data_IF_287981065293
#
_entry.id   IF_287981065293
#
_cell.length_a   1.000
_cell.length_b   1.000
_cell.length_c   1.000
_cell.angle_alpha   90.00
_cell.angle_beta   90.00
_cell.angle_gamma   90.00
#
_symmetry.space_group_name_H-M   'P 1'
#
loop_
_entity.id
_entity.type
_entity.pdbx_description
1 polymer ?
#
# COMPACT_ATOMS: atom_id res chain seq x y z
N UNK A 1 -8.17 24.98 15.94
CA UNK A 1 -6.81 24.13 16.60
C UNK A 1 -7.86 22.90 16.11
N UNK A 2 -7.51 22.42 14.74
CA UNK A 2 -8.06 20.65 14.20
C UNK A 2 -7.50 19.95 15.90
N UNK A 3 -7.93 19.17 16.69
CA UNK A 3 -7.67 17.64 17.73
C UNK A 3 -7.28 16.72 16.58
N UNK A 4 -6.05 16.14 16.53
CA UNK A 4 -5.51 15.53 15.59
C UNK A 4 -5.60 14.04 16.67
N UNK A 5 -6.34 12.92 17.03
CA UNK A 5 -6.62 11.79 17.27
C UNK A 5 -5.64 10.56 16.84
N UNK A 6 -5.18 10.19 17.70
CA UNK A 6 -4.23 9.20 17.90
C UNK A 6 -4.86 7.69 17.95
N UNK A 7 -5.37 6.55 17.35
CA UNK A 7 -6.18 5.33 17.51
C UNK A 7 -4.94 4.79 17.46
N UNK A 8 -5.58 3.28 18.04
CA UNK A 8 -4.50 2.23 18.53
C UNK A 8 -5.27 1.47 17.17
N UNK A 9 -4.59 0.22 16.92
CA UNK A 9 -4.68 -0.99 15.75
C UNK A 9 -6.30 -1.57 15.84
N UNK A 10 -6.40 -1.46 17.40
CA UNK A 10 -7.71 -2.18 17.54
C UNK A 10 -8.65 -0.89 17.99
N UNK A 11 -8.72 0.26 18.22
CA UNK A 11 -9.70 0.82 17.53
C UNK A 11 -10.06 1.37 16.37
N UNK A 12 -9.25 1.54 15.58
CA UNK A 12 -9.06 1.45 14.07
C UNK A 12 -10.27 0.58 13.73
N UNK A 13 -9.72 -1.04 13.74
CA UNK A 13 -10.80 -1.83 13.14
C UNK A 13 -12.19 -2.01 13.76
N UNK A 14 -12.57 -1.45 15.22
CA UNK A 14 -13.52 -0.83 15.59
C UNK A 14 -14.47 0.07 15.17
N UNK A 15 -13.58 0.97 14.24
CA UNK A 15 -14.13 2.17 13.83
C UNK A 15 -14.82 1.50 12.25
N UNK A 16 -13.72 0.64 11.61
CA UNK A 16 -14.10 -0.10 10.23
C UNK A 16 -15.66 -0.43 10.20
N UNK A 17 -14.99 -1.87 11.56
CA UNK A 17 -16.40 -2.75 11.71
C UNK A 17 -17.89 -1.60 12.18
N UNK A 18 -17.63 -0.43 12.83
CA UNK A 18 -18.91 0.51 12.85
C UNK A 18 -19.58 0.86 11.53
N UNK A 19 -18.59 1.78 10.89
CA UNK A 19 -18.50 2.05 9.67
C UNK A 19 -19.69 1.19 8.25
N UNK A 20 -18.90 0.18 8.42
CA UNK A 20 -19.54 -1.01 7.18
C UNK A 20 -21.09 -1.73 8.58
N UNK A 21 -21.16 -1.44 9.63
CA UNK A 21 -22.96 -1.72 9.77
C UNK A 21 -23.65 -0.39 9.74
N UNK A 22 -22.95 0.41 9.66
CA UNK A 22 -24.13 2.12 9.17
C UNK A 22 -24.34 2.08 7.97
N UNK A 23 -23.77 0.82 6.64
CA UNK A 23 -23.91 0.44 5.43
C UNK A 23 -22.10 1.03 4.39
N UNK A 24 -21.57 1.61 5.06
CA UNK A 24 -20.13 1.96 4.20
C UNK A 24 -19.32 0.46 3.98
N UNK A 25 -19.17 -0.44 2.56
CA UNK A 25 -18.84 -1.31 2.45
C UNK A 25 -17.10 -1.19 2.34
N UNK A 26 -16.84 -2.46 2.62
CA UNK A 26 -15.17 -2.76 2.64
C UNK A 26 -14.52 -1.79 1.39
N UNK A 27 -15.23 -2.12 0.46
CA UNK A 27 -14.80 -1.77 -1.02
C UNK A 27 -14.89 0.06 -0.37
N UNK A 28 -15.53 0.68 -0.32
CA UNK A 28 -15.80 2.03 -0.36
C UNK A 28 -14.84 2.45 0.94
N UNK A 29 -14.69 1.63 2.03
CA UNK A 29 -13.27 1.85 2.79
C UNK A 29 -12.11 2.06 2.21
N UNK A 30 -11.71 0.96 1.47
CA UNK A 30 -10.57 0.98 0.61
C UNK A 30 -10.15 1.72 -0.14
N UNK A 31 -11.38 2.17 -1.15
CA UNK A 31 -11.35 2.94 -1.93
C UNK A 31 -10.81 4.45 -1.34
N UNK A 32 -11.35 4.50 -0.19
CA UNK A 32 -11.15 6.16 0.52
C UNK A 32 -9.88 6.01 1.19
N UNK A 33 -8.94 4.98 1.35
CA UNK A 33 -7.82 5.50 1.84
C UNK A 33 -6.89 5.16 0.72
N UNK A 34 -7.54 4.75 -0.32
CA UNK A 34 -6.21 4.63 -1.32
C UNK A 34 -6.26 6.19 -2.26
N UNK A 35 -7.67 6.52 -2.15
CA UNK A 35 -7.51 8.01 -2.88
C UNK A 35 -6.59 8.94 -1.68
N UNK A 36 -7.23 8.64 -0.30
CA UNK A 36 -6.98 9.60 0.99
C UNK A 36 -4.92 9.77 0.70
N UNK A 37 -4.66 8.65 0.70
CA UNK A 37 -3.00 7.92 0.31
C UNK A 37 -2.70 9.02 -1.20
N UNK A 38 -2.99 8.99 -2.04
CA UNK A 38 -3.30 9.48 -3.57
C UNK A 38 -2.53 11.09 -3.08
N UNK A 39 -4.24 11.39 -2.45
CA UNK A 39 -4.18 12.93 -2.01
C UNK A 39 -2.74 13.51 -1.50
N UNK A 40 -2.56 12.77 -0.27
CA UNK A 40 -1.69 13.27 0.15
C UNK A 40 0.01 13.47 -0.12
N UNK A 41 -0.01 12.07 -1.01
CA UNK A 41 1.27 11.89 -1.83
C UNK A 41 1.96 12.76 -2.95
N UNK A 42 0.50 12.81 -3.88
CA UNK A 42 0.65 13.58 -5.08
C UNK A 42 1.38 15.09 -5.11
N UNK A 43 1.25 15.89 -4.15
CA UNK A 43 2.24 17.08 -4.31
C UNK A 43 3.84 16.75 -3.78
N UNK A 44 4.30 15.84 -3.62
CA UNK A 44 5.87 15.22 -3.51
C UNK A 44 6.34 14.91 -4.64
N UNK A 45 5.33 14.04 -5.89
CA UNK A 45 5.50 13.69 -7.15
C UNK A 45 5.61 14.37 -8.24
N UNK A 46 6.64 14.17 -9.14
CA UNK A 46 6.75 14.84 -10.60
C UNK A 46 5.97 13.57 -11.37
N UNK A 47 5.07 14.06 -13.01
CA UNK A 47 4.60 13.37 -13.33
C UNK A 47 5.74 12.43 -14.52
N UNK A 48 6.88 12.57 -14.13
CA UNK A 48 8.21 12.12 -15.03
C UNK A 48 8.56 11.54 -13.83
N UNK A 49 8.25 11.05 -12.85
CA UNK A 49 8.66 10.50 -11.81
C UNK A 49 8.09 8.90 -11.86
N UNK A 50 9.31 8.04 -11.81
CA UNK A 50 8.73 6.66 -12.03
C UNK A 50 8.76 6.06 -10.43
N UNK A 51 7.36 5.68 -10.69
CA UNK A 51 6.73 5.03 -9.14
C UNK A 51 6.70 3.52 -9.25
N UNK A 52 6.93 2.81 -7.53
CA UNK A 52 6.95 1.29 -7.79
C UNK A 52 5.81 0.97 -6.77
N UNK A 53 4.54 0.82 -7.07
CA UNK A 53 3.96 0.36 -5.80
C UNK A 53 3.92 -1.13 -5.66
N UNK A 54 4.36 -1.78 -4.58
CA UNK A 54 4.91 -3.23 -4.48
C UNK A 54 3.84 -3.59 -3.11
N UNK A 55 2.88 -4.16 -3.68
CA UNK A 55 1.12 -4.81 -3.19
C UNK A 55 1.50 -6.01 -2.26
N UNK A 56 1.24 -5.99 -1.02
CA UNK A 56 1.05 -7.03 -0.31
C UNK A 56 -0.18 -8.02 -0.63
N UNK A 57 -0.21 -9.36 0.10
CA UNK A 57 -1.28 -10.14 -0.16
C UNK A 57 -2.74 -9.94 1.03
N UNK A 58 -2.35 -8.69 1.99
CA UNK A 58 -3.62 -8.21 2.35
C UNK A 58 -4.50 -7.00 1.71
N UNK A 59 -5.25 -6.84 3.13
CA UNK A 59 -5.31 -4.98 2.76
C UNK A 59 -5.08 -4.00 2.57
N UNK A 60 -3.16 -3.59 3.05
CA UNK A 60 -2.79 -2.76 3.10
C UNK A 60 -2.46 -3.22 1.72
N UNK A 61 -1.85 -4.26 0.85
CA UNK A 61 -2.04 -4.62 -0.25
C UNK A 61 -2.98 -3.90 -1.59
N UNK A 62 -3.97 -3.90 -1.27
CA UNK A 62 -5.11 -3.47 -1.32
C UNK A 62 -5.33 -1.89 -1.48
N UNK A 63 -4.90 -1.40 -0.54
CA UNK A 63 -4.97 0.25 -0.37
C UNK A 63 -3.88 0.85 -1.51
N UNK A 64 -2.68 -0.12 -1.80
CA UNK A 64 -1.78 -0.04 -2.78
C UNK A 64 -1.95 -0.17 -3.93
N UNK A 65 -3.07 -1.20 -4.24
CA UNK A 65 -3.61 -1.50 -5.98
C UNK A 65 -4.70 -0.16 -5.98
N UNK A 66 -5.49 0.69 -4.82
CA UNK A 66 -6.41 1.64 -5.45
C UNK A 66 -5.44 2.95 -5.49
N UNK A 67 -4.00 3.42 -4.73
CA UNK A 67 -3.31 4.31 -5.43
C UNK A 67 -2.18 4.28 -6.54
N UNK A 68 -2.28 2.84 -6.98
CA UNK A 68 -1.62 2.40 -8.17
C UNK A 68 -2.64 2.88 -9.54
N UNK A 69 -3.83 2.62 -8.97
CA UNK A 69 -4.92 3.16 -9.79
C UNK A 69 -5.38 4.24 -10.22
N UNK A 70 -5.15 5.24 -9.15
CA UNK A 70 -5.24 6.58 -8.50
C UNK A 70 -4.10 7.46 -9.88
N UNK A 71 -2.96 6.81 -9.32
CA UNK A 71 -1.71 7.46 -9.72
C UNK A 71 -1.83 7.41 -11.51
N UNK A 72 -1.67 6.34 -12.19
CA UNK A 72 -1.99 6.13 -13.35
C UNK A 72 -3.36 6.79 -14.23
N UNK A 73 -4.49 6.81 -13.56
CA UNK A 73 -5.26 7.69 -14.29
C UNK A 73 -4.90 9.11 -13.95
N UNK A 74 -4.12 9.64 -13.25
CA UNK A 74 -3.78 10.93 -13.21
C UNK A 74 -2.41 11.41 -13.97
N UNK A 75 -1.98 10.11 -14.93
CA UNK A 75 -0.61 10.08 -15.76
C UNK A 75 0.34 9.91 -15.32
N UNK A 76 0.70 9.54 -14.04
CA UNK A 76 1.76 8.92 -13.26
C UNK A 76 2.63 7.82 -14.04
N UNK A 77 3.78 7.44 -13.99
CA UNK A 77 4.35 6.42 -14.34
C UNK A 77 4.25 5.64 -13.48
N UNK A 78 3.70 4.76 -13.00
CA UNK A 78 3.60 4.11 -11.89
C UNK A 78 3.39 2.30 -12.29
N UNK A 79 3.78 1.65 -11.73
CA UNK A 79 4.04 0.29 -11.52
C UNK A 79 3.34 -0.81 -10.71
N UNK A 80 2.50 -1.28 -10.70
CA UNK A 80 1.79 -2.10 -9.48
C UNK A 80 2.67 -3.46 -9.51
N UNK A 81 3.57 -3.98 -9.15
CA UNK A 81 3.69 -5.49 -8.35
C UNK A 81 3.32 -6.09 -7.23
N UNK A 82 3.10 -7.67 -7.54
CA UNK A 82 2.90 -8.36 -6.19
C UNK A 82 4.26 -9.19 -5.98
N UNK A 83 5.01 -8.89 -5.21
CA UNK A 83 6.33 -9.17 -4.71
C UNK A 83 5.77 -10.74 -4.38
N UNK A 84 4.66 -10.47 -3.36
CA UNK A 84 4.22 -12.13 -2.66
C UNK A 84 3.63 -12.76 -3.35
N UNK A 85 3.08 -12.71 -4.30
CA UNK A 85 1.91 -12.76 -5.05
C UNK A 85 0.55 -11.76 -5.06
N UNK A 86 -0.62 -12.21 -5.96
CA UNK A 86 -1.39 -11.87 -5.94
C UNK A 86 -2.23 -11.32 -4.76
N UNK A 87 -3.51 -10.69 -4.23
CA UNK A 87 -4.07 -10.26 -3.05
C UNK A 87 -4.95 -11.48 -2.64
N UNK A 88 -5.32 -11.68 -1.72
CA UNK A 88 -5.91 -12.77 -0.69
C UNK A 88 -7.11 -12.38 -0.39
N UNK A 89 -7.53 -11.53 -0.20
CA UNK A 89 -8.55 -10.37 0.50
C UNK A 89 -9.74 -10.42 -0.45
N UNK A 90 -10.95 -11.05 -0.30
CA UNK A 90 -12.04 -10.06 -1.19
C UNK A 90 -11.63 -9.23 -1.46
N UNK A 91 -12.01 -7.77 -0.63
CA UNK A 91 -11.85 -6.94 -1.41
C UNK A 91 -10.35 -6.09 -1.70
N UNK A 92 -9.66 -6.46 -1.89
CA UNK A 92 -8.44 -6.45 -2.31
C UNK A 92 -8.02 -6.69 -3.89
N UNK A 93 -8.90 -8.10 -3.79
CA UNK A 93 -9.22 -8.89 -5.30
C UNK A 93 -10.23 -8.16 -6.08
N UNK A 94 -11.12 -7.21 -5.08
CA UNK A 94 -12.18 -7.05 -6.22
C UNK A 94 -11.19 -5.03 -6.55
N UNK A 95 -11.04 -5.10 -5.90
CA UNK A 95 -9.94 -3.68 -6.37
C UNK A 95 -8.52 -4.02 -7.47
N UNK A 96 -8.33 -5.10 -6.94
CA UNK A 96 -7.95 -5.75 -8.61
C UNK A 96 -8.55 -5.62 -9.66
N UNK A 97 -9.55 -6.74 -9.94
CA UNK A 97 -10.42 -6.30 -10.90
C UNK A 97 -10.90 -4.95 -11.81
N UNK A 98 -11.31 -4.21 -10.64
CA UNK A 98 -11.43 -2.66 -10.92
C UNK A 98 -10.16 -1.79 -11.74
N UNK A 99 -9.16 -2.07 -10.99
CA UNK A 99 -7.95 -1.65 -11.35
C UNK A 99 -7.84 -2.40 -13.19
N UNK A 100 -7.81 -3.70 -13.43
CA UNK A 100 -8.06 -4.51 -14.95
C UNK A 100 -9.02 -3.72 -15.81
N UNK A 101 -10.02 -3.67 -15.12
CA UNK A 101 -11.46 -3.01 -16.12
C UNK A 101 -11.04 -1.64 -16.45
N UNK A 102 -9.89 -1.05 -15.36
CA UNK A 102 -9.77 0.28 -16.30
C UNK A 102 -8.33 0.05 -16.88
N UNK A 103 -8.34 -0.68 -17.54
CA UNK A 103 -7.37 -1.24 -18.73
C UNK A 103 -5.40 -1.10 -18.09
N UNK A 104 -5.54 -1.30 -17.05
CA UNK A 104 -4.07 -1.53 -16.40
C UNK A 104 -3.70 -2.83 -16.11
N UNK A 105 -2.65 -3.32 -15.95
CA UNK A 105 -2.26 -4.79 -15.70
C UNK A 105 -1.08 -4.02 -14.65
N UNK A 106 -0.61 -5.26 -13.57
CA UNK A 106 0.32 -5.66 -13.06
C UNK A 106 1.51 -6.23 -13.42
N UNK A 107 2.69 -5.65 -13.50
CA UNK A 107 3.83 -5.66 -13.92
C UNK A 107 5.03 -6.62 -13.53
N UNK A 108 5.78 -7.18 -14.17
CA UNK A 108 6.62 -7.96 -13.40
C UNK A 108 7.68 -7.03 -12.84
N UNK A 109 8.72 -7.44 -11.27
CA UNK A 109 9.52 -6.44 -11.38
C UNK A 109 10.56 -6.66 -12.36
N UNK A 110 11.01 -5.73 -12.28
CA UNK A 110 12.26 -5.72 -13.53
C UNK A 110 13.53 -5.13 -12.60
N UNK A 111 14.36 -6.15 -12.60
CA UNK A 111 15.47 -5.90 -11.17
C UNK A 111 16.45 -4.60 -12.13
N UNK A 112 16.48 -4.60 -13.10
CA UNK A 112 17.49 -3.58 -13.89
C UNK A 112 16.65 -1.81 -13.97
N UNK A 113 15.24 -1.85 -13.61
CA UNK A 113 14.47 -1.10 -14.02
C UNK A 113 15.11 0.02 -12.44
N UNK A 114 15.19 1.19 -12.61
CA UNK A 114 15.21 1.84 -11.43
C UNK A 114 14.10 2.98 -11.39
N UNK A 115 13.65 3.16 -9.86
CA UNK A 115 12.62 4.03 -9.56
C UNK A 115 12.84 5.27 -8.81
N UNK A 116 12.23 6.07 -9.15
CA UNK A 116 12.29 7.44 -7.92
C UNK A 116 11.27 7.49 -6.72
N UNK A 117 10.40 6.93 -6.30
CA UNK A 117 9.68 6.01 -5.51
C UNK A 117 9.42 4.60 -5.17
N UNK A 118 9.24 4.31 -4.18
CA UNK A 118 8.75 2.86 -3.94
C UNK A 118 7.61 3.18 -3.12
N UNK A 119 6.52 2.72 -3.25
CA UNK A 119 5.84 2.61 -2.45
C UNK A 119 5.58 0.98 -1.64
N UNK A 120 5.66 1.13 0.02
CA UNK A 120 5.87 -0.20 0.90
C UNK A 120 4.59 -0.68 1.20
N UNK A 121 3.60 -1.13 0.44
CA UNK A 121 2.47 -1.86 0.44
C UNK A 121 1.96 -3.39 1.28
N UNK A 122 3.56 -3.86 1.57
CA UNK A 122 3.85 -5.06 1.53
C UNK A 122 3.11 -5.95 3.20
N UNK A 123 3.12 -4.90 4.08
CA UNK A 123 2.48 -5.46 5.32
C UNK A 123 2.01 -4.17 5.56
N UNK A 124 0.66 -3.71 6.72
CA UNK A 124 0.65 -2.94 7.51
C UNK A 124 0.91 -3.18 8.78
N UNK A 125 -0.17 -2.82 10.12
CA UNK A 125 0.22 -3.01 11.57
C UNK A 125 -0.32 -4.41 11.92
N UNK A 126 -1.01 -5.44 10.98
CA UNK A 126 -1.23 -6.94 11.40
C UNK A 126 -0.06 -7.38 10.91
N UNK A 127 1.00 -6.76 10.26
CA UNK A 127 2.10 -7.77 10.08
C UNK A 127 2.98 -8.57 11.43
N UNK A 128 3.35 -9.58 11.30
CA UNK A 128 3.73 -10.56 12.05
C UNK A 128 5.63 -9.99 12.18
N UNK A 129 6.68 -10.46 13.76
CA UNK A 129 7.51 -10.14 13.44
C UNK A 129 8.14 -11.23 14.07
N UNK A 130 9.33 -12.49 13.93
CA UNK A 130 9.73 -12.00 12.91
C UNK A 130 9.45 -11.87 11.08
N UNK A 131 9.69 -11.23 10.54
CA UNK A 131 9.67 -11.25 8.71
C UNK A 131 9.88 -12.44 8.31
N UNK A 132 8.75 -13.24 7.60
CA UNK A 132 9.16 -14.62 6.82
C UNK A 132 10.33 -13.87 5.44
N UNK A 133 10.76 -14.75 5.34
CA UNK A 133 12.41 -14.29 4.76
C UNK A 133 11.82 -13.75 3.00
N UNK A 134 11.11 -14.20 1.98
CA UNK A 134 10.67 -13.65 1.27
C UNK A 134 10.24 -12.36 1.49
N UNK A 135 9.57 -11.95 2.90
CA UNK A 135 9.25 -10.02 2.65
C UNK A 135 10.49 -9.73 3.44
N UNK A 136 11.62 -10.34 3.66
CA UNK A 136 12.87 -9.96 4.66
C UNK A 136 13.31 -9.41 3.22
N UNK A 137 13.56 -10.23 2.53
CA UNK A 137 14.76 -10.34 1.51
C UNK A 137 13.68 -8.96 -0.10
N UNK A 138 12.40 -8.44 0.04
CA UNK A 138 12.03 -7.72 -0.41
C UNK A 138 12.22 -6.61 0.15
N UNK A 139 12.06 -6.26 1.30
CA UNK A 139 12.24 -4.85 1.98
C UNK A 139 13.82 -4.58 2.09
N UNK A 140 14.67 -5.92 2.25
CA UNK A 140 16.24 -5.73 2.24
C UNK A 140 16.38 -4.76 0.75
N UNK A 141 15.66 -5.99 -0.74
CA UNK A 141 15.83 -4.99 -1.80
C UNK A 141 15.45 -3.30 -2.02
N UNK A 142 14.24 -2.98 -1.27
CA UNK A 142 13.60 -2.25 -0.99
C UNK A 142 14.68 -1.00 -0.44
N UNK A 143 15.02 -1.23 0.55
CA UNK A 143 16.11 -0.65 0.95
C UNK A 143 17.30 0.05 0.22
N UNK A 144 17.73 -1.18 -0.55
CA UNK A 144 18.69 -1.00 -1.37
C UNK A 144 18.89 -0.61 -2.61
N UNK A 145 17.58 0.15 -2.71
CA UNK A 145 17.30 0.92 -3.75
C UNK A 145 17.48 2.74 -3.38
N UNK A 146 17.86 3.60 -4.49
CA UNK A 146 17.96 4.84 -4.72
C UNK A 146 17.00 5.47 -4.73
N UNK A 147 15.85 5.14 -4.38
CA UNK A 147 14.03 5.54 -4.29
C UNK A 147 14.13 5.74 -3.04
N UNK A 148 12.85 6.99 -2.88
CA UNK A 148 12.17 7.29 -1.40
C UNK A 148 11.32 6.27 -1.52
N UNK A 149 11.03 6.32 -0.06
CA UNK A 149 10.15 5.02 0.09
C UNK A 149 9.26 6.01 0.84
N UNK A 150 8.03 5.29 0.33
CA UNK A 150 7.01 5.83 1.20
C UNK A 150 5.89 4.33 1.96
N UNK A 151 5.51 4.34 3.10
CA UNK A 151 5.20 3.61 3.65
C UNK A 151 3.49 3.68 4.00
N UNK A 152 2.58 2.57 3.44
CA UNK A 152 1.43 2.28 3.39
C UNK A 152 1.34 2.17 4.58
N UNK A 153 0.32 2.64 5.93
CA UNK A 153 0.12 2.29 7.56
C UNK A 153 1.45 2.45 7.96
N UNK A 154 2.36 1.50 8.15
CA UNK A 154 3.50 1.65 8.58
C UNK A 154 4.48 0.77 7.71
N UNK A 155 5.65 1.09 8.02
CA UNK A 155 6.97 0.20 7.43
C UNK A 155 7.25 -1.26 7.42
N UNK A 156 7.46 -1.69 6.63
CA UNK A 156 7.26 -3.38 6.26
C UNK A 156 8.44 -3.39 7.51
N UNK A 157 8.51 -4.68 8.32
CA UNK A 157 9.57 -4.81 9.22
C UNK A 157 9.42 -3.93 11.20
N UNK A 158 8.82 -2.92 10.84
CA UNK A 158 8.20 -2.16 12.15
C UNK A 158 7.25 -2.58 12.84
N UNK A 159 7.53 -2.59 14.07
CA UNK A 159 6.47 -3.04 14.85
C UNK A 159 5.05 -2.20 14.92
N UNK A 160 3.96 -2.18 15.23
CA UNK A 160 3.37 -0.94 15.26
C UNK A 160 2.96 -0.44 16.86
N UNK A 161 3.28 -1.46 17.73
CA UNK A 161 3.38 -1.79 19.33
C UNK A 161 4.16 -0.56 19.81
N UNK A 162 5.32 -0.97 19.57
CA UNK A 162 6.78 -0.92 20.30
C UNK A 162 7.85 -0.01 19.22
N UNK A 163 7.31 0.73 17.54
CA UNK A 163 8.18 1.40 16.74
C UNK A 163 9.56 0.49 17.00
N UNK A 164 9.54 -0.27 17.26
CA UNK A 164 11.10 -0.93 16.90
C UNK A 164 11.00 -1.97 15.35
N UNK A 165 12.34 -1.37 14.89
CA UNK A 165 12.89 -2.12 13.16
C UNK A 165 13.48 -3.37 13.75
N UNK A 166 13.22 -4.12 12.96
CA UNK A 166 13.96 -5.34 12.64
C UNK A 166 14.63 -5.56 11.87
N UNK A 167 14.46 -4.64 10.80
CA UNK A 167 15.09 -4.82 9.62
C UNK A 167 16.57 -3.52 9.48
#
# INVERSE_FOLDING_TARGET
MNKMYIYTSAQIKEIDSRAEKMGMSVFALMENAGSGLFRHIRPLLKKTDRILVAAGRGNNGGDGIVLARYLKNHGYLADLVFPLGEPKTAVSKAHLAYFRACGYEAEHVDPEKTYDWIVDGLLGAGGRLPLRKDVAEWTAWMNGQKAKIIAIDVPTGVSSEDRKSVV
#
